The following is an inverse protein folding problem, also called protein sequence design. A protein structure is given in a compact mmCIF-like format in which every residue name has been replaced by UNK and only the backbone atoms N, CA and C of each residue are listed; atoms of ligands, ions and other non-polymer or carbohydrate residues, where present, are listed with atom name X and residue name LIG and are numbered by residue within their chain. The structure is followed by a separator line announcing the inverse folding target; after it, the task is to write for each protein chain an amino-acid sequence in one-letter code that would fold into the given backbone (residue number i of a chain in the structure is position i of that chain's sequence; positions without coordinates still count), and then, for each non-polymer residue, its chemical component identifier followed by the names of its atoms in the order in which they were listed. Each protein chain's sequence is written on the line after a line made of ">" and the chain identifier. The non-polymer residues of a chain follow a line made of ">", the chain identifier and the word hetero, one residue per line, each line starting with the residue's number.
data_IF_794197096422
#
_entry.id   IF_794197096422
#
_cell.length_a   1.000
_cell.length_b   1.000
_cell.length_c   1.000
_cell.angle_alpha   90.00
_cell.angle_beta   90.00
_cell.angle_gamma   90.00
#
_symmetry.space_group_name_H-M   'P 1'
#
loop_
_entity.id
_entity.type
_entity.pdbx_description
1 polymer ?
#
# COMPACT_ATOMS: atom_id res chain seq x y z
N UNK A 1 -16.15 -1.46 12.10
CA UNK A 1 -15.92 -2.12 10.97
C UNK A 1 -14.68 -2.02 11.78
N UNK A 2 -14.05 -3.47 10.60
CA UNK A 2 -12.48 -4.42 10.46
C UNK A 2 -11.97 -3.38 9.99
N UNK A 3 -10.58 -3.06 10.25
CA UNK A 3 -9.29 -2.88 9.59
C UNK A 3 -9.40 -2.80 8.09
N UNK A 4 -9.06 -4.04 8.17
CA UNK A 4 -8.75 -5.03 6.99
C UNK A 4 -9.72 -4.45 5.85
N UNK A 5 -11.01 -5.16 5.91
CA UNK A 5 -12.29 -4.61 5.04
C UNK A 5 -12.63 -3.08 4.74
N UNK A 6 -11.99 -1.97 5.85
CA UNK A 6 -11.93 -0.50 5.33
C UNK A 6 -10.86 -0.52 4.48
N UNK A 7 -9.84 -0.80 4.84
CA UNK A 7 -8.76 -1.24 3.78
C UNK A 7 -8.87 -1.35 1.94
N UNK A 8 -9.71 -2.82 2.29
CA UNK A 8 -9.63 -3.42 0.41
C UNK A 8 -11.03 -2.24 0.01
N UNK A 9 -11.76 -1.56 0.71
CA UNK A 9 -12.95 -1.03 0.24
C UNK A 9 -11.73 0.37 -0.05
N UNK A 10 -11.58 0.58 0.21
CA UNK A 10 -10.64 2.11 -0.20
C UNK A 10 -9.73 1.80 -1.13
N UNK A 11 -9.33 0.99 -1.33
CA UNK A 11 -8.69 0.20 -2.46
C UNK A 11 -9.17 0.60 -3.86
N UNK A 12 -10.44 -0.44 -3.10
CA UNK A 12 -11.38 -0.62 -4.42
C UNK A 12 -12.25 0.73 -5.11
N UNK A 13 -12.08 1.57 -4.11
CA UNK A 13 -12.77 2.50 -4.73
C UNK A 13 -12.26 3.59 -4.98
N UNK A 14 -10.59 3.72 -4.77
CA UNK A 14 -9.91 4.70 -5.83
C UNK A 14 -9.47 4.10 -6.87
N UNK A 15 -9.56 2.56 -7.06
CA UNK A 15 -9.89 1.57 -8.69
C UNK A 15 -10.71 2.36 -9.28
N UNK A 16 -12.19 2.31 -8.84
CA UNK A 16 -13.03 2.77 -9.33
C UNK A 16 -13.62 4.05 -10.18
N UNK A 17 -12.55 5.26 -8.84
CA UNK A 17 -13.08 6.99 -9.05
C UNK A 17 -12.11 6.70 -10.06
N UNK A 18 -10.61 6.45 -10.42
CA UNK A 18 -9.71 6.58 -11.47
C UNK A 18 -10.53 6.05 -12.67
N UNK A 19 -11.19 4.80 -12.71
CA UNK A 19 -12.04 4.36 -13.53
C UNK A 19 -13.32 5.40 -14.61
N UNK A 20 -13.89 5.89 -13.73
CA UNK A 20 -14.73 6.93 -13.78
C UNK A 20 -14.03 8.50 -14.29
N UNK A 21 -12.79 8.66 -13.97
CA UNK A 21 -12.22 9.83 -14.12
C UNK A 21 -11.77 9.65 -15.69
N UNK A 22 -11.27 8.93 -16.07
CA UNK A 22 -11.04 8.20 -17.44
C UNK A 22 -12.24 7.83 -18.46
N UNK A 23 -13.08 7.51 -17.64
CA UNK A 23 -14.80 7.09 -18.36
C UNK A 23 -14.91 8.94 -18.97
N UNK A 24 -15.42 9.45 -18.02
CA UNK A 24 -15.56 11.02 -18.02
C UNK A 24 -14.64 11.94 -19.54
N UNK A 25 -13.08 11.41 -19.21
CA UNK A 25 -12.33 12.34 -20.53
C UNK A 25 -12.59 11.09 -21.70
N UNK A 26 -12.96 10.22 -21.55
CA UNK A 26 -13.15 9.37 -22.73
C UNK A 26 -14.44 10.50 -23.44
N UNK A 27 -15.64 10.28 -22.91
CA UNK A 27 -16.29 11.10 -23.33
C UNK A 27 -16.38 11.97 -23.94
N UNK A 28 -15.60 12.99 -22.95
CA UNK A 28 -14.61 14.88 -23.72
C UNK A 28 -14.56 14.33 -24.94
N UNK A 29 -13.18 13.40 -25.21
CA UNK A 29 -12.83 13.29 -26.40
C UNK A 29 -13.98 13.05 -27.47
N UNK A 30 -14.94 12.26 -26.71
CA UNK A 30 -15.67 11.58 -28.00
C UNK A 30 -17.13 12.93 -28.49
N UNK A 31 -17.24 13.70 -27.52
CA UNK A 31 -17.64 15.08 -27.33
C UNK A 31 -17.19 16.02 -28.70
N UNK A 32 -15.77 16.16 -28.38
CA UNK A 32 -15.15 17.34 -29.44
C UNK A 32 -14.73 16.37 -30.69
N UNK A 33 -14.50 14.80 -30.48
CA UNK A 33 -14.30 14.09 -31.65
C UNK A 33 -15.25 14.19 -32.92
N UNK A 34 -16.97 13.76 -32.40
CA UNK A 34 -18.00 13.22 -32.94
C UNK A 34 -17.95 14.88 -34.48
N UNK A 35 -18.13 15.59 -34.19
CA UNK A 35 -18.27 16.92 -35.40
C UNK A 35 -17.55 16.54 -36.12
N UNK A 36 -16.17 16.51 -35.79
CA UNK A 36 -15.22 16.39 -36.49
C UNK A 36 -14.62 15.18 -37.47
N UNK A 37 -15.86 13.95 -37.41
CA UNK A 37 -15.15 12.60 -37.62
C UNK A 37 -14.40 12.11 -36.79
N UNK A 38 -14.11 12.48 -35.58
CA UNK A 38 -13.16 11.57 -35.16
C UNK A 38 -11.79 11.55 -35.80
N UNK A 39 -11.06 12.53 -36.46
CA UNK A 39 -10.18 12.54 -36.69
C UNK A 39 -8.54 13.39 -35.82
N UNK A 40 -7.38 12.89 -36.21
CA UNK A 40 -6.93 13.16 -35.52
C UNK A 40 -6.62 12.74 -34.08
N UNK A 41 -6.13 13.68 -32.73
CA UNK A 41 -6.07 13.61 -31.33
C UNK A 41 -6.99 12.93 -30.61
N UNK A 42 -8.45 13.51 -30.96
CA UNK A 42 -9.21 12.71 -30.72
C UNK A 42 -10.14 11.74 -30.47
N UNK A 43 -9.80 10.75 -31.76
CA UNK A 43 -9.63 9.71 -31.67
C UNK A 43 -8.56 8.75 -30.49
N UNK A 44 -7.48 9.29 -30.93
CA UNK A 44 -6.30 8.86 -30.22
C UNK A 44 -6.67 8.91 -28.46
N UNK A 45 -7.37 10.12 -27.90
CA UNK A 45 -7.73 10.40 -27.10
C UNK A 45 -8.58 9.58 -26.41
N UNK A 46 -9.90 9.52 -27.27
CA UNK A 46 -10.86 8.65 -26.89
C UNK A 46 -10.48 7.15 -26.36
N UNK A 47 -9.77 6.26 -27.68
CA UNK A 47 -9.06 4.87 -27.34
C UNK A 47 -8.40 4.87 -25.81
N UNK A 48 -7.30 5.85 -25.56
CA UNK A 48 -6.85 5.99 -24.63
C UNK A 48 -7.07 6.00 -23.42
N UNK A 49 -8.52 6.51 -22.88
CA UNK A 49 -9.07 7.16 -21.77
C UNK A 49 -9.82 6.11 -21.70
N UNK A 50 -10.86 5.38 -22.54
CA UNK A 50 -11.62 4.23 -22.91
C UNK A 50 -10.76 3.12 -22.58
N UNK A 51 -9.78 2.65 -22.37
CA UNK A 51 -9.02 1.42 -22.47
C UNK A 51 -8.40 1.53 -20.95
N UNK A 52 -8.16 2.92 -20.42
CA UNK A 52 -7.66 3.07 -19.21
C UNK A 52 -8.65 3.05 -17.98
N UNK A 53 -9.48 3.37 -18.61
CA UNK A 53 -11.30 3.49 -18.07
C UNK A 53 -11.13 1.52 -17.67
N UNK A 54 -11.33 1.07 -18.59
CA UNK A 54 -11.58 -0.87 -18.63
C UNK A 54 -10.57 -0.61 -17.09
N UNK A 55 -9.34 -0.39 -17.93
CA UNK A 55 -8.22 -1.18 -16.97
C UNK A 55 -8.79 -1.54 -15.95
N UNK A 56 -8.77 0.20 -14.85
CA UNK A 56 -8.88 0.75 -13.71
C UNK A 56 -9.87 0.00 -13.23
N UNK A 57 -10.91 -0.63 -14.14
CA UNK A 57 -12.67 -0.73 -13.64
C UNK A 57 -12.53 -2.12 -13.94
N UNK A 58 -11.67 -2.97 -14.49
CA UNK A 58 -11.63 -4.67 -14.01
C UNK A 58 -10.82 -4.90 -12.95
N UNK A 59 -10.21 -4.19 -12.31
CA UNK A 59 -9.19 -4.89 -11.05
C UNK A 59 -10.35 -5.27 -9.76
N UNK A 60 -11.45 -4.12 -9.43
CA UNK A 60 -12.59 -4.69 -8.48
C UNK A 60 -12.86 -5.70 -8.53
N UNK A 61 -13.42 -5.83 -9.94
CA UNK A 61 -14.39 -7.14 -10.21
C UNK A 61 -13.37 -7.85 -10.46
N UNK A 62 -12.03 -8.31 -11.02
CA UNK A 62 -10.96 -9.65 -10.75
C UNK A 62 -10.86 -9.87 -9.47
N UNK A 63 -10.40 -8.63 -8.03
CA UNK A 63 -10.25 -8.89 -6.75
C UNK A 63 -11.47 -9.50 -5.75
N UNK A 64 -13.02 -8.86 -6.68
CA UNK A 64 -14.07 -9.41 -6.03
C UNK A 64 -14.07 -11.14 -6.51
N UNK A 65 -13.82 -11.66 -8.12
CA UNK A 65 -13.91 -12.69 -8.20
C UNK A 65 -12.78 -13.66 -7.41
N UNK A 66 -11.20 -13.20 -7.48
CA UNK A 66 -10.49 -13.89 -6.77
C UNK A 66 -9.65 -13.05 -5.32
N UNK A 67 -10.29 -12.94 -4.45
CA UNK A 67 -10.20 -12.13 -3.37
C UNK A 67 -8.44 -12.59 -2.94
N UNK A 68 -7.64 -13.64 -2.81
CA UNK A 68 -6.66 -13.76 -2.94
C UNK A 68 -5.45 -12.83 -3.75
N UNK A 69 -5.89 -12.18 -5.02
CA UNK A 69 -5.36 -11.28 -5.69
C UNK A 69 -5.09 -10.21 -5.11
N UNK A 70 -6.20 -9.88 -4.35
CA UNK A 70 -6.24 -7.99 -4.11
C UNK A 70 -5.18 -7.74 -2.92
N UNK A 71 -3.98 -6.92 -3.01
CA UNK A 71 -3.27 -6.71 -2.78
C UNK A 71 -2.92 -6.68 -1.11
N UNK A 72 -3.64 -6.25 -0.59
CA UNK A 72 -4.20 -6.41 1.16
C UNK A 72 -4.33 -7.81 1.77
N UNK A 73 -5.06 -8.53 1.07
CA UNK A 73 -5.09 -10.24 1.18
C UNK A 73 -3.98 -10.75 0.63
N UNK A 74 -3.39 -10.72 -0.53
CA UNK A 74 -1.84 -11.11 -0.86
C UNK A 74 -0.82 -11.38 0.06
N UNK A 75 -0.44 -9.87 1.07
CA UNK A 75 0.00 -9.69 1.78
C UNK A 75 -0.10 -10.29 3.15
N UNK A 76 -1.32 -10.11 3.88
CA UNK A 76 -1.66 -11.17 5.00
C UNK A 76 -1.70 -12.56 4.89
N UNK A 77 -1.79 -13.07 3.43
CA UNK A 77 -1.21 -14.71 2.77
C UNK A 77 -0.35 -15.05 3.36
N UNK A 78 0.76 -13.98 3.12
CA UNK A 78 2.20 -14.12 3.91
C UNK A 78 2.56 -15.29 4.70
N UNK A 79 1.68 -14.74 5.68
CA UNK A 79 2.07 -15.04 6.83
C UNK A 79 0.59 -15.99 8.09
N UNK A 80 0.22 -16.77 6.88
CA UNK A 80 -0.81 -17.18 7.48
C UNK A 80 -2.03 -17.78 6.80
N UNK A 81 -2.41 -18.31 7.55
CA UNK A 81 -4.30 -18.29 6.90
C UNK A 81 -5.29 -16.69 7.06
N UNK A 82 -5.99 -16.23 5.57
CA UNK A 82 -6.35 -15.41 5.64
C UNK A 82 -7.05 -14.51 6.51
N UNK A 83 -7.76 -15.83 7.15
CA UNK A 83 -9.05 -15.17 8.17
C UNK A 83 -8.28 -14.72 9.59
N UNK A 84 -7.25 -15.47 9.74
CA UNK A 84 -6.91 -15.63 11.32
C UNK A 84 -5.69 -14.48 11.07
N UNK A 85 -4.84 -14.09 9.95
CA UNK A 85 -4.56 -13.07 10.12
C UNK A 85 -5.12 -11.77 10.21
N UNK A 86 -6.04 -11.75 9.39
CA UNK A 86 -6.60 -10.33 9.32
C UNK A 86 -7.89 -10.39 10.61
N UNK A 87 -8.35 -11.05 10.98
CA UNK A 87 -8.89 -11.03 12.34
C UNK A 87 -8.14 -10.48 13.55
N UNK A 88 -6.58 -11.11 13.81
CA UNK A 88 -5.29 -10.81 14.60
C UNK A 88 -4.91 -9.41 14.35
N UNK A 89 -4.71 -9.20 13.02
CA UNK A 89 -4.49 -8.19 13.16
C UNK A 89 -5.57 -6.51 13.27
N UNK A 90 -6.49 -7.26 12.91
CA UNK A 90 -8.02 -6.15 13.32
C UNK A 90 -8.58 -6.20 14.79
N UNK A 91 -7.84 -7.25 15.26
CA UNK A 91 -8.06 -7.00 17.00
C UNK A 91 -7.25 -5.94 17.61
N UNK A 92 -5.55 -5.93 16.96
CA UNK A 92 -5.04 -5.35 17.12
C UNK A 92 -5.04 -3.73 17.03
N UNK A 93 -6.02 -3.59 15.72
CA UNK A 93 -5.87 -2.23 15.66
C UNK A 93 -7.44 -1.73 16.15
N UNK A 94 -7.95 -2.24 16.66
CA UNK A 94 -8.57 -1.51 17.74
C UNK A 94 -8.09 -1.31 18.96
N UNK A 95 -7.23 -2.08 19.23
CA UNK A 95 -6.31 -1.75 20.65
C UNK A 95 -5.25 -0.22 20.19
N UNK A 96 -4.51 -0.08 21.78
CA UNK A 96 -3.26 1.04 21.75
C UNK A 96 -2.66 0.95 20.31
N UNK A 97 -2.64 1.55 19.08
CA UNK A 97 -1.50 1.72 17.94
C UNK A 97 -0.85 2.82 18.09
N UNK A 98 0.54 2.58 18.44
CA UNK A 98 1.37 3.72 17.83
C UNK A 98 1.50 4.32 16.64
N UNK A 99 1.02 5.51 15.99
CA UNK A 99 1.59 5.62 14.69
C UNK A 99 2.50 6.83 14.33
N UNK A 100 3.79 6.39 13.69
CA UNK A 100 4.55 7.34 13.35
C UNK A 100 4.41 8.08 11.38
N UNK A 101 3.71 8.91 11.07
CA UNK A 101 3.36 8.69 9.78
C UNK A 101 2.60 7.57 9.16
N UNK A 102 3.15 6.83 7.71
CA UNK A 102 2.24 5.65 7.50
C UNK A 102 2.47 4.59 8.07
N UNK A 103 3.40 4.37 9.35
CA UNK A 103 3.78 3.15 10.36
C UNK A 103 2.68 3.19 11.09
N UNK A 104 2.19 1.92 11.42
CA UNK A 104 1.48 1.74 12.92
C UNK A 104 2.00 0.22 13.76
N UNK A 105 2.25 0.58 14.33
CA UNK A 105 3.11 -0.24 15.22
C UNK A 105 2.02 -1.06 16.52
N UNK A 106 1.48 -2.34 15.91
CA UNK A 106 0.53 -3.22 16.69
C UNK A 106 1.53 -4.22 17.39
N UNK A 107 0.90 -4.61 18.04
CA UNK A 107 1.37 -5.75 19.39
C UNK A 107 2.09 -6.89 18.65
N UNK A 108 1.81 -7.40 17.45
CA UNK A 108 2.45 -8.52 16.57
C UNK A 108 3.24 -8.11 15.15
N UNK A 109 2.83 -6.90 15.08
CA UNK A 109 3.02 -6.61 13.39
C UNK A 109 3.44 -4.74 13.16
N UNK A 110 4.50 -4.77 12.75
CA UNK A 110 4.67 -3.49 11.97
C UNK A 110 3.74 -3.24 10.84
N UNK A 111 3.05 -2.44 10.24
CA UNK A 111 2.00 -2.20 9.37
C UNK A 111 2.21 -0.79 8.58
N UNK A 112 3.06 -0.74 7.32
CA UNK A 112 3.13 0.07 6.95
C UNK A 112 1.85 0.42 5.53
N UNK A 113 0.98 1.59 5.54
CA UNK A 113 0.34 2.33 5.22
C UNK A 113 -0.07 3.50 4.76
N UNK A 114 0.56 3.55 3.63
CA UNK A 114 0.95 5.02 2.77
C UNK A 114 -0.29 5.51 2.55
N UNK A 115 -1.89 4.84 2.15
CA UNK A 115 -2.95 5.10 1.22
C UNK A 115 -2.91 4.47 -0.06
N UNK A 116 -1.99 4.20 -0.46
CA UNK A 116 -2.05 3.78 -2.23
C UNK A 116 -1.06 2.17 -1.89
N UNK A 117 -0.56 2.19 -0.75
CA UNK A 117 0.58 0.49 -0.35
C UNK A 117 0.46 0.53 0.68
N UNK A 118 0.16 -1.55 0.73
CA UNK A 118 0.00 -1.60 2.35
C UNK A 118 0.81 -2.86 2.42
N UNK A 119 1.41 -2.83 3.66
CA UNK A 119 2.22 -4.08 3.92
C UNK A 119 2.48 -4.53 5.35
N UNK A 120 2.85 -5.48 5.69
CA UNK A 120 2.86 -5.71 6.84
C UNK A 120 4.11 -7.14 7.26
N UNK A 121 4.60 -6.41 8.38
CA UNK A 121 5.71 -7.47 8.35
C UNK A 121 5.55 -7.61 10.25
N UNK A 122 5.40 -8.90 10.72
CA UNK A 122 6.00 -9.10 11.99
C UNK A 122 6.81 -9.09 12.49
N UNK A 123 6.83 -8.90 14.05
CA UNK A 123 8.26 -8.83 14.32
C UNK A 123 8.82 -9.88 14.44
N UNK A 124 8.64 -11.30 14.76
CA UNK A 124 9.03 -11.83 15.04
C UNK A 124 10.23 -12.34 13.55
N UNK A 125 9.62 -11.91 12.56
CA UNK A 125 9.98 -12.25 11.44
C UNK A 125 11.55 -10.64 10.87
N UNK A 126 11.64 -10.30 11.79
CA UNK A 126 12.47 -8.94 11.93
C UNK A 126 14.28 -9.46 11.80
N UNK A 127 14.93 -8.90 11.88
CA UNK A 127 16.13 -9.67 11.87
C UNK A 127 16.98 -8.55 12.23
N UNK A 128 16.87 -7.29 11.38
CA UNK A 128 17.14 -6.00 11.49
C UNK A 128 16.65 -5.02 11.05
N UNK A 129 16.43 -3.47 11.18
CA UNK A 129 16.32 -2.04 11.34
C UNK A 129 17.31 -0.74 11.38
N UNK A 130 17.92 -0.62 9.89
CA UNK A 130 18.59 0.45 9.73
C UNK A 130 18.19 1.65 9.28
N UNK A 131 19.01 2.65 8.68
CA UNK A 131 18.84 3.96 8.50
C UNK A 131 19.75 4.03 7.17
N UNK A 132 19.07 4.42 6.21
CA UNK A 132 19.79 4.40 4.77
C UNK A 132 19.75 5.91 4.36
N UNK A 133 21.02 6.58 4.15
CA UNK A 133 21.46 7.96 3.88
C UNK A 133 21.34 8.09 1.91
N UNK A 134 20.37 8.28 1.46
CA UNK A 134 20.78 7.89 -0.03
C UNK A 134 20.98 9.26 -0.34
N UNK A 135 22.06 9.20 -1.03
CA UNK A 135 22.86 10.57 -1.35
C UNK A 135 23.06 12.05 -0.31
N UNK A 136 22.44 12.01 0.35
CA UNK A 136 23.22 13.33 1.33
C UNK A 136 23.02 12.70 2.64
N UNK A 137 23.77 13.47 3.77
CA UNK A 137 24.40 13.48 4.89
C UNK A 137 22.88 12.55 6.09
N UNK A 138 21.51 13.32 5.89
CA UNK A 138 20.20 13.20 6.11
C UNK A 138 19.63 11.79 5.67
N UNK A 139 19.02 11.23 7.01
CA UNK A 139 18.18 10.09 7.26
C UNK A 139 17.47 10.06 6.19
N UNK A 140 17.13 8.96 5.19
CA UNK A 140 15.92 9.37 4.26
C UNK A 140 15.35 7.93 3.89
N UNK A 141 15.84 7.05 4.20
CA UNK A 141 15.00 5.41 4.07
C UNK A 141 15.05 4.98 5.25
N UNK A 142 13.73 3.82 5.79
CA UNK A 142 14.36 3.00 6.76
C UNK A 142 14.78 1.57 6.03
N UNK A 143 15.53 0.76 6.37
CA UNK A 143 15.30 -0.46 5.87
C UNK A 143 15.04 -1.69 6.78
N UNK A 144 14.10 -2.46 6.52
CA UNK A 144 13.86 -3.66 7.16
C UNK A 144 14.63 -4.85 6.57
N UNK A 145 15.08 -5.73 7.19
CA UNK A 145 15.35 -7.35 6.66
C UNK A 145 14.58 -8.00 7.51
N UNK A 146 14.07 -8.79 6.94
CA UNK A 146 13.53 -10.29 7.59
C UNK A 146 14.44 -11.22 7.04
N UNK A 147 13.89 -12.26 8.48
CA UNK A 147 14.69 -13.93 8.61
C UNK A 147 14.59 -14.67 6.93
N UNK A 148 13.47 -14.19 6.41
CA UNK A 148 13.15 -14.58 4.91
C UNK A 148 14.15 -14.40 3.80
N UNK A 149 15.42 -13.18 3.89
CA UNK A 149 15.56 -12.97 2.92
C UNK A 149 14.74 -11.09 2.26
N UNK A 150 14.29 -10.81 2.77
CA UNK A 150 13.28 -9.74 2.38
C UNK A 150 14.03 -8.37 3.22
N UNK A 151 13.61 -7.66 2.09
CA UNK A 151 14.40 -6.34 2.23
C UNK A 151 13.19 -5.25 2.11
N UNK A 152 12.68 -4.69 2.97
CA UNK A 152 11.43 -3.86 3.01
C UNK A 152 12.69 -1.80 3.23
N UNK A 153 12.01 -1.71 2.09
CA UNK A 153 12.83 -0.08 2.08
C UNK A 153 11.45 1.24 2.45
N UNK A 154 11.67 1.94 2.62
CA UNK A 154 10.87 3.40 2.72
C UNK A 154 11.20 4.26 2.73
N UNK A 155 11.11 5.11 1.72
CA UNK A 155 11.33 6.29 1.71
C UNK A 155 10.69 7.55 2.64
N UNK A 156 11.82 8.50 2.66
CA UNK A 156 11.11 9.69 3.54
C UNK A 156 10.57 10.37 2.26
N UNK A 157 9.76 10.65 1.65
CA UNK A 157 8.88 11.46 0.78
C UNK A 157 7.77 11.97 0.84
N UNK A 158 7.26 12.52 -0.27
CA UNK A 158 5.72 13.60 0.06
C UNK A 158 4.88 12.36 -0.78
N UNK A 159 4.79 11.26 -1.48
CA UNK A 159 4.33 10.33 -2.05
C UNK A 159 4.01 9.52 -0.94
N UNK A 160 5.15 9.04 -0.19
CA UNK A 160 5.47 8.04 0.62
C UNK A 160 4.77 8.28 2.29
N UNK A 161 4.72 9.55 2.54
CA UNK A 161 4.48 10.12 3.64
C UNK A 161 5.66 10.36 4.31
N UNK A 162 5.88 11.74 5.43
CA UNK A 162 6.82 12.25 5.88
C UNK A 162 6.93 11.87 7.50
N UNK A 163 8.04 11.13 7.51
CA UNK A 163 8.11 10.60 8.89
C UNK A 163 9.98 10.37 9.32
N UNK A 164 10.28 10.74 10.60
CA UNK A 164 11.61 10.61 10.91
C UNK A 164 11.72 8.95 10.82
N UNK A 165 13.31 8.83 9.75
CA UNK A 165 13.50 7.33 9.71
C UNK A 165 14.14 7.02 10.83
N UNK A 166 14.83 7.82 11.72
CA UNK A 166 15.68 7.69 12.71
C UNK A 166 14.60 7.28 14.47
N UNK A 167 13.66 7.92 14.04
CA UNK A 167 12.63 7.63 15.14
C UNK A 167 11.80 6.09 14.68
N UNK A 168 11.37 6.20 13.87
CA UNK A 168 11.09 5.10 13.38
C UNK A 168 11.81 3.32 13.42
N UNK A 169 12.80 3.18 12.85
CA UNK A 169 13.99 2.82 12.99
C UNK A 169 14.11 1.86 14.47
N UNK A 170 14.57 3.20 15.34
CA UNK A 170 14.35 2.88 16.70
C UNK A 170 13.35 2.37 17.30
N UNK A 171 12.02 2.44 16.78
CA UNK A 171 10.36 1.79 16.86
C UNK A 171 10.35 0.34 16.81
N UNK A 172 11.00 0.33 15.50
CA UNK A 172 11.48 -1.23 14.80
C UNK A 172 11.73 -2.21 15.87
N UNK A 173 12.81 -1.17 16.14
CA UNK A 173 14.45 -2.07 16.90
C UNK A 173 13.56 -2.73 18.32
N UNK A 174 13.05 -1.48 18.68
CA UNK A 174 12.51 -1.77 20.37
C UNK A 174 11.05 -3.00 20.12
N UNK A 175 10.45 -2.64 19.27
CA UNK A 175 9.15 -3.62 19.14
C UNK A 175 9.55 -5.54 18.69
N UNK A 176 10.42 -5.17 18.12
CA UNK A 176 11.24 -6.93 17.33
C UNK A 176 12.25 -7.11 18.46
N UNK A 177 12.50 -6.75 19.27
CA UNK A 177 13.75 -6.99 20.91
C UNK A 177 14.86 -6.93 20.15
N UNK A 178 14.96 -6.28 18.68
CA UNK A 178 16.88 -6.50 18.41
C UNK A 178 17.81 -5.76 19.01
N UNK A 179 17.58 -5.06 20.37
CA UNK A 179 18.59 -4.27 21.16
C UNK A 179 18.80 -5.16 22.61
N UNK A 180 17.87 -6.18 22.36
CA UNK A 180 17.85 -7.37 23.95
C UNK A 180 19.43 -8.16 23.59
N UNK A 181 20.05 -7.88 24.71
CA UNK A 181 21.32 -8.89 24.74
C UNK A 181 20.82 -10.36 24.04
N UNK A 182 21.60 -11.12 23.53
CA UNK A 182 21.50 -12.66 23.10
C UNK A 182 22.07 -13.05 24.84
N UNK A 183 20.80 -14.04 25.06
CA UNK A 183 20.78 -14.13 26.76
C UNK A 183 21.36 -16.11 26.46
#
# INVERSE_FOLDING_TARGET
>A
MAYTRRKIRGINLSFLLASFVFACWALVCAWFGWPRGFRGGSTAGFGLFAAAALFFGAFPAIWARYPSKHPVNHELLRYGDLAEVSERLDREMQGSVDVVGPFRFTASFLVYDSGHEFQLVPYDQIVSSEVDKVGSDEPSAVVVRTRSGRRYQWYRTWMQGIFDPEQVSKKIRAAARLDAPAG
#
